data_IF_784125849048
#
_entry.id   IF_784125849048
#
_cell.length_a   1.000
_cell.length_b   1.000
_cell.length_c   1.000
_cell.angle_alpha   90.00
_cell.angle_beta   90.00
_cell.angle_gamma   90.00
#
_symmetry.space_group_name_H-M   'P 1'
#
loop_
_entity.id
_entity.type
_entity.pdbx_description
1 polymer ?
#
# COMPACT_ATOMS: atom_id res chain seq x y z
N UNK A 1 24.19 6.52 -4.50
CA UNK A 1 23.26 6.21 -3.21
C UNK A 1 22.00 5.56 -3.74
N UNK A 2 21.85 4.71 -2.55
CA UNK A 2 20.38 3.88 -2.43
C UNK A 2 19.49 4.98 -2.07
N UNK A 3 18.14 4.52 -2.91
CA UNK A 3 17.40 5.38 -2.38
C UNK A 3 16.48 4.95 -1.22
N UNK A 4 16.06 5.60 -0.41
CA UNK A 4 15.88 5.16 0.82
C UNK A 4 14.43 4.25 0.66
N UNK A 5 13.88 3.70 1.06
CA UNK A 5 12.55 2.96 1.21
C UNK A 5 11.86 3.49 2.52
N UNK A 6 10.45 3.99 2.29
CA UNK A 6 9.22 4.77 3.48
C UNK A 6 7.99 4.54 3.71
N UNK A 7 8.26 4.01 4.74
CA UNK A 7 6.37 3.45 5.25
C UNK A 7 5.61 4.10 4.50
N UNK A 8 4.71 3.46 3.55
CA UNK A 8 3.45 4.61 3.08
C UNK A 8 2.43 4.46 4.07
N UNK A 9 1.68 3.39 3.65
CA UNK A 9 0.61 2.64 4.96
C UNK A 9 0.93 1.66 5.82
N UNK A 10 0.12 0.89 6.50
CA UNK A 10 0.04 -0.29 7.26
C UNK A 10 -1.26 -0.40 7.64
N UNK A 11 -1.41 -1.66 7.25
CA UNK A 11 -2.93 -2.58 6.84
C UNK A 11 -2.69 -3.27 7.86
N UNK A 12 -3.99 -4.19 8.99
CA UNK A 12 -4.04 -4.85 9.84
C UNK A 12 -4.02 -5.95 9.63
N UNK A 13 -4.90 -6.65 7.73
CA UNK A 13 -4.84 -7.71 6.97
C UNK A 13 -4.26 -7.91 5.90
N UNK A 14 -3.40 -8.59 5.41
CA UNK A 14 -2.96 -8.83 4.45
C UNK A 14 -3.69 -8.54 2.77
N UNK A 15 -5.03 -9.03 2.63
CA UNK A 15 -5.28 -8.53 1.25
C UNK A 15 -5.68 -7.31 1.23
N UNK A 16 -5.93 -6.61 2.54
CA UNK A 16 -6.36 -5.00 2.04
C UNK A 16 -4.42 -4.25 1.75
N UNK A 17 -4.13 -5.04 1.94
CA UNK A 17 -2.52 -4.35 2.00
C UNK A 17 -2.00 -4.61 0.10
N UNK A 18 -3.13 -6.38 0.05
CA UNK A 18 -2.36 -6.14 -1.32
C UNK A 18 -2.93 -6.00 -2.34
N UNK A 19 -4.55 -5.25 -2.22
CA UNK A 19 -5.43 -4.64 -3.17
C UNK A 19 -4.47 -2.94 -2.86
N UNK A 20 -4.15 -2.42 -1.83
CA UNK A 20 -3.41 -1.10 -2.06
C UNK A 20 -2.13 -1.44 -2.62
N UNK A 21 -1.52 -2.35 -2.88
CA UNK A 21 -0.22 -2.63 -3.71
C UNK A 21 -0.56 -2.70 -5.25
N UNK A 22 -1.35 -4.00 -5.61
CA UNK A 22 -1.88 -3.82 -6.53
C UNK A 22 -2.29 -2.50 -7.38
N UNK A 23 -3.19 -1.27 -6.60
CA UNK A 23 -3.39 0.16 -7.31
C UNK A 23 -1.93 1.14 -7.66
N UNK A 24 -1.09 0.74 -6.30
CA UNK A 24 0.52 1.35 -6.77
C UNK A 24 0.78 0.72 -8.04
N UNK A 25 1.03 -0.54 -8.07
CA UNK A 25 1.94 -1.04 -8.90
C UNK A 25 0.84 -0.85 -10.46
N UNK A 26 -0.20 -0.66 -10.43
CA UNK A 26 -0.87 -0.14 -11.93
C UNK A 26 -0.74 1.26 -12.32
N UNK A 27 -0.44 2.25 -11.47
CA UNK A 27 0.37 3.55 -11.57
C UNK A 27 1.77 3.24 -11.68
N UNK A 28 2.82 2.33 -11.77
CA UNK A 28 3.84 2.41 -12.08
C UNK A 28 4.71 2.75 -10.82
N UNK A 29 3.87 2.68 -9.43
CA UNK A 29 4.66 3.76 -8.50
C UNK A 29 5.09 1.90 -7.87
N UNK A 30 6.80 2.17 -7.87
CA UNK A 30 7.79 0.96 -7.32
C UNK A 30 7.47 0.36 -5.40
N UNK A 31 6.96 -0.85 -5.29
CA UNK A 31 6.35 -0.62 -3.73
C UNK A 31 6.47 -2.25 -3.36
N UNK A 32 6.84 -2.52 -2.32
CA UNK A 32 7.28 -3.96 -1.75
C UNK A 32 6.41 -3.66 0.04
N UNK A 33 6.19 -4.94 0.36
CA UNK A 33 4.88 -4.87 1.61
C UNK A 33 6.21 -5.78 2.03
N UNK A 34 6.38 -5.20 3.65
CA UNK A 34 6.65 -5.52 4.75
C UNK A 34 5.90 -6.11 5.71
N UNK A 35 5.71 -7.76 5.80
CA UNK A 35 4.67 -8.24 7.07
C UNK A 35 5.64 -7.64 8.94
N UNK A 36 5.29 -6.77 9.41
CA UNK A 36 5.72 -6.69 10.76
C UNK A 36 4.97 -7.69 12.18
N UNK A 37 4.03 -7.98 11.16
CA UNK A 37 2.87 -8.33 12.35
C UNK A 37 3.65 -9.54 13.36
N UNK A 38 3.14 -9.32 14.38
CA UNK A 38 2.94 -10.15 14.99
C UNK A 38 1.92 -11.12 15.30
N UNK A 39 1.20 -11.52 13.73
CA UNK A 39 -0.05 -12.56 13.96
C UNK A 39 0.44 -13.69 14.04
N UNK A 40 1.39 -14.13 14.04
CA UNK A 40 2.28 -15.29 14.22
C UNK A 40 1.76 -15.99 16.22
N UNK A 41 2.13 -14.61 16.63
CA UNK A 41 1.84 -14.73 18.24
C UNK A 41 0.43 -14.69 18.82
N UNK A 42 -0.60 -14.37 17.87
CA UNK A 42 -1.55 -13.98 18.43
C UNK A 42 -1.61 -12.19 18.51
N UNK A 43 -0.77 -11.65 18.39
CA UNK A 43 -0.57 -9.96 18.64
C UNK A 43 -1.15 -9.27 17.23
N UNK A 44 -1.49 -8.47 17.50
CA UNK A 44 -2.34 -7.04 16.38
C UNK A 44 -0.80 -5.84 16.79
N UNK A 45 0.42 -6.41 16.08
CA UNK A 45 1.21 -5.37 16.62
C UNK A 45 1.73 -5.31 15.47
N UNK A 46 2.48 -3.62 14.79
CA UNK A 46 3.00 -3.18 13.66
C UNK A 46 2.27 -3.31 12.26
N UNK A 47 1.70 -4.54 11.71
CA UNK A 47 0.49 -4.76 10.92
C UNK A 47 1.56 -4.93 9.71
N UNK A 48 1.16 -4.64 8.84
CA UNK A 48 1.39 -5.06 7.38
C UNK A 48 2.21 -4.09 6.48
N UNK A 49 3.17 -3.41 6.62
CA UNK A 49 3.32 -2.26 6.00
C UNK A 49 3.57 -1.92 3.95
N UNK A 50 3.06 -1.21 3.69
CA UNK A 50 3.66 -1.15 2.24
C UNK A 50 4.65 0.07 2.64
N UNK A 51 6.05 -0.05 1.74
CA UNK A 51 6.78 0.78 1.37
C UNK A 51 6.92 1.06 0.24
N UNK A 52 7.62 2.31 -0.45
CA UNK A 52 7.91 3.19 -1.40
C UNK A 52 8.92 4.01 -1.39
N UNK A 53 9.92 3.95 -2.63
CA UNK A 53 11.04 4.56 -2.22
C UNK A 53 10.52 6.26 -1.78
N UNK A 54 11.22 6.42 -1.29
CA UNK A 54 10.91 8.26 -0.83
C UNK A 54 10.44 8.80 -1.34
N UNK A 55 11.32 9.62 -3.23
CA UNK A 55 10.68 10.50 -3.95
C UNK A 55 9.15 10.05 -4.32
N UNK A 56 8.84 9.06 -4.03
CA UNK A 56 7.42 8.42 -4.88
C UNK A 56 6.56 8.45 -3.49
N UNK A 57 6.51 8.84 -2.35
CA UNK A 57 5.96 9.03 -1.25
C UNK A 57 4.39 9.66 -1.58
N UNK A 58 4.97 10.94 -1.84
CA UNK A 58 3.65 12.10 -2.48
C UNK A 58 2.61 11.70 -3.49
N UNK A 59 3.38 11.22 -4.29
CA UNK A 59 2.52 10.22 -5.34
C UNK A 59 2.19 9.40 -5.15
N UNK A 60 2.68 7.73 -4.62
CA UNK A 60 1.77 7.11 -3.66
C UNK A 60 0.74 7.23 -2.50
N UNK A 61 0.78 8.47 -1.92
CA UNK A 61 -0.58 8.90 -1.07
C UNK A 61 -1.56 9.21 -1.71
N UNK A 62 -1.23 10.07 -2.96
CA UNK A 62 -2.06 10.60 -3.87
C UNK A 62 -3.15 9.46 -4.57
N UNK A 63 -2.78 8.52 -5.14
CA UNK A 63 -3.17 7.21 -5.71
C UNK A 63 -3.90 6.94 -4.48
N UNK A 64 -3.27 6.28 -3.53
CA UNK A 64 -4.10 5.92 -2.43
C UNK A 64 -5.40 6.34 -1.70
N UNK A 65 -5.63 7.99 -1.70
CA UNK A 65 -6.51 9.03 -1.18
C UNK A 65 -7.57 8.99 -2.07
N UNK A 66 -7.02 8.38 -3.89
CA UNK A 66 -8.35 8.64 -4.38
C UNK A 66 -9.39 7.62 -4.20
N UNK A 67 -10.74 8.21 -4.57
CA UNK A 67 -11.75 7.50 -3.92
C UNK A 67 -12.49 7.15 -5.68
N UNK A 68 -12.62 5.58 -5.67
CA UNK A 68 -12.44 4.60 -6.71
C UNK A 68 -14.27 4.38 -6.77
N UNK A 69 -14.71 4.90 -5.53
CA UNK A 69 -16.25 4.23 -5.34
C UNK A 69 -17.50 4.81 -6.52
N UNK A 70 -16.96 5.91 -7.28
CA UNK A 70 -17.69 6.06 -8.44
C UNK A 70 -17.93 5.34 -10.18
N UNK A 71 -15.81 4.50 -10.24
CA UNK A 71 -15.55 4.66 -11.37
C UNK A 71 -16.66 3.18 -11.99
N UNK A 72 -17.30 2.90 -11.43
CA UNK A 72 -18.63 1.82 -11.74
C UNK A 72 -19.30 2.24 -12.69
N UNK A 73 -18.67 2.65 -13.76
CA UNK A 73 -19.31 2.89 -14.78
C UNK A 73 -19.68 1.85 -16.04
N UNK A 74 -21.15 1.20 -15.50
CA UNK A 74 -21.83 0.10 -16.17
C UNK A 74 -22.39 0.38 -17.35
N UNK A 75 -21.05 0.69 -18.25
CA UNK A 75 -21.56 0.81 -19.83
C UNK A 75 -22.73 -0.13 -20.53
N UNK A 76 -24.01 0.31 -21.18
CA UNK A 76 -24.62 -0.44 -20.94
C UNK A 76 -24.73 -1.92 -22.24
#
# INVERSE_FOLDING_TARGET
>A
MKTPWVTLAVFEILPTAEINRGRLLAEGVSCRLMDRSLSSLGLIANGIEIQVPEPELERAQKILAQDFSGDLDLAP
#
